data_IF_014218930062
#
_entry.id   IF_014218930062
#
_cell.length_a   1.000
_cell.length_b   1.000
_cell.length_c   1.000
_cell.angle_alpha   90.00
_cell.angle_beta   90.00
_cell.angle_gamma   90.00
#
_symmetry.space_group_name_H-M   'P 1'
#
loop_
_entity.id
_entity.type
_entity.pdbx_description
1 polymer ?
#
# COMPACT_ATOMS: atom_id res chain seq x y z
N UNK A 1 63.58 -81.34 28.20
CA UNK A 1 62.59 -80.81 28.66
C UNK A 1 62.15 -79.30 27.70
N UNK A 2 63.15 -78.94 26.67
CA UNK A 2 62.85 -77.45 26.05
C UNK A 2 61.81 -77.41 25.12
N UNK A 3 61.38 -79.17 24.59
CA UNK A 3 60.36 -78.68 23.09
C UNK A 3 58.98 -79.07 23.75
N UNK A 4 58.44 -79.58 25.09
CA UNK A 4 57.01 -79.54 25.63
C UNK A 4 56.95 -77.85 25.95
N UNK A 5 58.08 -77.14 26.06
CA UNK A 5 57.80 -75.43 26.62
C UNK A 5 57.42 -74.81 25.02
N UNK A 6 58.06 -75.01 24.29
CA UNK A 6 57.90 -74.59 23.05
C UNK A 6 56.88 -74.50 22.11
N UNK A 7 56.30 -76.02 22.53
CA UNK A 7 54.62 -76.68 22.10
C UNK A 7 54.06 -75.76 22.61
N UNK A 8 53.92 -75.51 24.12
CA UNK A 8 52.78 -74.60 24.90
C UNK A 8 52.82 -73.00 24.72
N UNK A 9 54.07 -72.70 24.07
CA UNK A 9 54.13 -71.19 23.77
C UNK A 9 53.70 -71.17 23.09
N UNK A 10 53.84 -71.91 21.30
CA UNK A 10 53.37 -71.83 20.34
C UNK A 10 51.30 -72.10 20.42
N UNK A 11 50.83 -73.10 21.12
CA UNK A 11 49.81 -73.12 21.70
C UNK A 11 49.10 -71.88 21.91
N UNK A 12 49.40 -71.31 22.67
CA UNK A 12 49.28 -70.08 23.61
C UNK A 12 49.22 -68.99 22.78
N UNK A 13 50.17 -68.76 21.69
CA UNK A 13 50.24 -67.85 20.95
C UNK A 13 49.28 -67.80 19.81
N UNK A 14 49.07 -68.34 19.69
CA UNK A 14 48.03 -68.89 18.60
C UNK A 14 46.45 -69.20 19.24
N UNK A 15 46.18 -69.19 20.39
CA UNK A 15 45.17 -69.15 21.16
C UNK A 15 44.96 -67.46 21.30
N UNK A 16 46.05 -66.70 21.63
CA UNK A 16 45.87 -65.10 21.53
C UNK A 16 45.84 -64.91 20.45
N UNK A 17 46.36 -65.28 19.37
CA UNK A 17 46.26 -64.50 17.95
C UNK A 17 44.87 -64.49 17.41
N UNK A 18 44.06 -66.09 18.01
CA UNK A 18 42.53 -66.35 17.39
C UNK A 18 42.03 -65.33 18.64
N UNK A 19 41.78 -65.15 19.75
CA UNK A 19 40.94 -64.40 20.85
C UNK A 19 41.15 -62.73 20.13
N UNK A 20 42.43 -62.76 19.75
CA UNK A 20 42.93 -60.76 19.50
C UNK A 20 41.78 -60.70 18.03
N UNK A 21 42.22 -61.89 17.33
CA UNK A 21 41.44 -61.83 15.85
C UNK A 21 39.85 -61.81 15.90
N UNK A 22 39.73 -62.36 16.97
CA UNK A 22 37.81 -62.27 17.12
C UNK A 22 37.56 -61.32 17.66
N UNK A 23 38.07 -60.92 18.80
CA UNK A 23 37.92 -59.15 18.88
C UNK A 23 38.03 -57.83 17.91
N UNK A 24 38.76 -58.29 17.29
CA UNK A 24 38.77 -56.95 16.11
C UNK A 24 37.85 -57.36 15.09
N UNK A 25 37.44 -58.65 14.78
CA UNK A 25 36.38 -59.11 13.59
C UNK A 25 35.12 -58.62 14.80
N UNK A 26 35.16 -58.75 15.98
CA UNK A 26 33.71 -57.82 16.74
C UNK A 26 33.67 -56.29 17.01
N UNK A 27 34.78 -55.91 16.87
CA UNK A 27 35.04 -54.29 16.97
C UNK A 27 34.45 -53.64 15.41
N UNK A 28 35.09 -54.29 14.67
CA UNK A 28 34.90 -53.95 13.05
C UNK A 28 33.59 -54.26 12.70
N UNK A 29 32.93 -55.33 12.85
CA UNK A 29 31.40 -55.38 13.08
C UNK A 29 30.75 -54.59 14.24
N UNK A 30 31.00 -54.03 14.57
CA UNK A 30 30.19 -52.76 15.52
C UNK A 30 30.28 -51.65 15.11
N UNK A 31 31.26 -51.18 15.08
CA UNK A 31 31.94 -50.45 14.08
C UNK A 31 31.43 -50.16 12.93
N UNK A 32 30.78 -51.08 12.03
CA UNK A 32 30.02 -51.05 10.09
C UNK A 32 28.62 -50.50 10.82
N UNK A 33 28.40 -51.36 11.97
CA UNK A 33 26.52 -51.32 12.09
C UNK A 33 26.33 -49.94 12.74
N UNK A 34 27.41 -49.38 13.73
CA UNK A 34 27.03 -47.85 13.90
C UNK A 34 27.15 -47.12 13.08
N UNK A 35 28.03 -47.26 11.93
CA UNK A 35 28.31 -46.72 10.57
C UNK A 35 27.25 -46.33 9.41
N UNK A 36 26.11 -47.48 9.50
CA UNK A 36 25.45 -47.80 9.11
C UNK A 36 23.88 -47.41 9.31
N UNK A 37 23.88 -47.67 10.42
CA UNK A 37 22.86 -46.75 11.51
C UNK A 37 23.01 -45.13 11.19
N UNK A 38 23.80 -44.71 11.42
CA UNK A 38 24.40 -43.46 11.35
C UNK A 38 24.28 -42.84 9.81
N UNK A 39 24.63 -43.44 8.93
CA UNK A 39 24.40 -43.22 7.33
C UNK A 39 22.92 -43.27 7.18
N UNK A 40 21.77 -44.03 7.64
CA UNK A 40 20.69 -43.93 7.21
C UNK A 40 19.81 -42.85 8.41
N UNK A 41 20.35 -42.54 9.36
CA UNK A 41 19.46 -41.22 9.94
C UNK A 41 20.22 -40.02 9.67
N UNK A 42 21.60 -39.85 9.16
CA UNK A 42 21.88 -38.57 7.79
C UNK A 42 21.00 -38.65 6.68
N UNK A 43 21.10 -39.69 6.36
CA UNK A 43 19.80 -39.80 4.88
C UNK A 43 18.25 -39.79 5.29
N UNK A 44 18.03 -39.83 6.39
CA UNK A 44 16.58 -39.40 6.13
C UNK A 44 16.77 -37.80 7.05
N UNK A 45 17.04 -37.58 7.90
CA UNK A 45 17.28 -35.92 7.85
C UNK A 45 17.82 -34.74 6.77
N UNK A 46 18.29 -35.40 6.12
CA UNK A 46 18.77 -34.88 4.40
C UNK A 46 17.30 -34.74 3.76
N UNK A 47 17.26 -35.84 3.66
CA UNK A 47 15.42 -36.17 2.94
C UNK A 47 14.94 -35.07 3.28
N UNK A 48 14.20 -34.98 4.99
CA UNK A 48 13.43 -34.09 5.63
C UNK A 48 13.96 -32.71 5.25
N UNK A 49 14.76 -32.19 4.86
CA UNK A 49 15.79 -31.11 4.75
C UNK A 49 15.34 -30.57 3.56
N UNK A 50 15.15 -31.01 2.80
CA UNK A 50 14.94 -31.54 0.73
C UNK A 50 13.50 -31.07 1.26
N UNK A 51 12.31 -32.08 1.79
CA UNK A 51 11.52 -31.98 1.24
C UNK A 51 10.46 -30.54 1.83
N UNK A 52 11.28 -30.30 3.44
CA UNK A 52 11.09 -28.50 4.19
C UNK A 52 11.46 -27.15 3.27
N UNK A 53 12.38 -27.82 2.16
CA UNK A 53 13.11 -26.97 1.55
C UNK A 53 11.79 -26.43 0.35
N UNK A 54 11.90 -27.87 -0.30
CA UNK A 54 10.80 -27.87 -1.62
C UNK A 54 8.93 -27.38 -0.95
N UNK A 55 9.07 -27.59 0.18
CA UNK A 55 7.68 -26.83 1.08
C UNK A 55 7.84 -25.33 0.85
N UNK A 56 9.26 -25.06 1.30
CA UNK A 56 9.13 -23.04 1.71
C UNK A 56 9.06 -22.58 -0.26
N UNK A 57 9.75 -23.67 -0.73
CA UNK A 57 9.56 -22.68 -2.43
C UNK A 57 8.68 -22.79 -2.83
N UNK A 58 7.14 -24.25 -2.66
CA UNK A 58 6.02 -23.92 -3.44
C UNK A 58 5.41 -23.10 -2.61
N UNK A 59 5.36 -22.84 -1.21
CA UNK A 59 4.54 -21.77 -0.34
C UNK A 59 5.03 -20.57 -0.86
N UNK A 60 6.23 -20.39 -1.46
CA UNK A 60 6.42 -18.46 -1.82
C UNK A 60 6.29 -18.65 -3.14
N UNK A 61 6.15 -19.93 -3.87
CA UNK A 61 5.22 -19.50 -5.17
C UNK A 61 4.17 -19.49 -5.43
N UNK A 62 3.58 -20.05 -4.69
CA UNK A 62 1.72 -19.54 -4.45
C UNK A 62 1.32 -18.38 -3.72
N UNK A 63 2.61 -17.98 -2.81
CA UNK A 63 2.42 -16.64 -2.26
C UNK A 63 2.53 -15.56 -3.06
N UNK A 64 3.68 -15.89 -3.77
CA UNK A 64 3.82 -15.26 -5.16
C UNK A 64 2.70 -15.28 -6.65
N UNK A 65 2.10 -16.06 -6.34
CA UNK A 65 1.12 -15.96 -7.41
C UNK A 65 -0.29 -15.42 -7.10
N UNK A 66 -0.81 -15.07 -6.05
CA UNK A 66 -1.54 -14.65 -5.12
C UNK A 66 -1.61 -13.24 -5.03
N UNK A 67 -0.24 -12.68 -4.98
CA UNK A 67 0.28 -11.46 -5.12
C UNK A 67 0.10 -10.74 -6.06
N UNK A 68 0.78 -11.39 -7.61
CA UNK A 68 0.19 -11.56 -8.70
C UNK A 68 -1.03 -11.27 -9.17
N UNK A 69 -2.06 -11.99 -8.61
CA UNK A 69 -3.66 -11.77 -9.24
C UNK A 69 -4.32 -10.77 -8.00
N UNK A 70 -4.16 -10.60 -6.83
CA UNK A 70 -4.19 -9.04 -6.15
C UNK A 70 -3.87 -8.11 -6.70
N UNK A 71 -2.44 -7.75 -7.39
CA UNK A 71 -2.20 -6.63 -8.24
C UNK A 71 -2.66 -6.37 -9.83
N UNK A 72 -3.12 -7.85 -10.32
CA UNK A 72 -3.99 -7.74 -11.65
C UNK A 72 -5.38 -7.60 -11.38
N UNK A 73 -5.99 -7.76 -10.29
CA UNK A 73 -7.02 -7.44 -10.35
C UNK A 73 -7.49 -5.31 -9.79
N UNK A 74 -6.01 -5.47 -9.32
CA UNK A 74 -6.37 -4.16 -8.29
C UNK A 74 -5.80 -2.75 -9.72
N UNK A 75 -4.88 -3.86 -10.80
CA UNK A 75 -5.30 -2.80 -12.29
C UNK A 75 -6.14 -2.65 -12.85
N UNK A 76 -6.80 -4.19 -13.24
CA UNK A 76 -8.06 -4.19 -13.47
C UNK A 76 -8.89 -2.96 -13.36
N UNK A 77 -9.22 -2.96 -11.86
CA UNK A 77 -10.62 -2.02 -11.43
C UNK A 77 -10.13 -0.33 -11.63
N UNK A 78 -8.68 -0.29 -11.56
CA UNK A 78 -8.24 1.01 -11.95
C UNK A 78 -8.26 1.32 -13.44
N UNK A 79 -8.30 0.39 -14.46
CA UNK A 79 -8.28 1.03 -15.71
C UNK A 79 -9.93 1.09 -16.39
N UNK A 80 -10.71 -0.34 -14.94
CA UNK A 80 -11.67 0.24 -15.23
C UNK A 80 -12.61 1.22 -14.33
N UNK A 81 -11.83 1.66 -14.12
CA UNK A 81 -12.10 3.04 -13.20
C UNK A 81 -12.20 3.90 -14.24
N UNK A 82 -10.92 4.30 -14.44
CA UNK A 82 -10.61 5.30 -15.38
C UNK A 82 -11.14 5.25 -16.89
N UNK A 83 -11.87 4.01 -17.63
CA UNK A 83 -12.61 4.07 -19.19
C UNK A 83 -13.97 4.23 -18.25
N UNK A 84 -14.40 4.15 -17.03
CA UNK A 84 -15.83 4.54 -16.44
C UNK A 84 -16.19 6.52 -16.83
N UNK A 85 -14.68 6.96 -16.19
CA UNK A 85 -14.64 8.29 -15.73
C UNK A 85 -14.46 9.07 -17.50
N UNK A 86 -13.98 8.35 -18.51
CA UNK A 86 -13.65 9.11 -19.79
C UNK A 86 -15.39 8.93 -20.26
N UNK A 87 -15.94 7.83 -20.38
CA UNK A 87 -17.15 7.55 -20.31
C UNK A 87 -18.07 8.67 -20.05
N UNK A 88 -18.42 8.84 -18.95
CA UNK A 88 -19.06 9.95 -18.30
C UNK A 88 -18.98 11.38 -18.70
N UNK A 89 -17.06 11.86 -18.74
CA UNK A 89 -17.05 13.13 -19.75
C UNK A 89 -17.74 13.15 -20.85
N UNK A 90 -17.66 11.98 -22.28
CA UNK A 90 -18.02 12.15 -23.16
C UNK A 90 -19.48 12.24 -23.35
N UNK A 91 -20.40 11.27 -22.40
CA UNK A 91 -21.97 11.15 -22.36
C UNK A 91 -22.23 13.35 -21.99
N UNK A 92 -21.73 13.29 -20.77
CA UNK A 92 -21.90 14.81 -20.17
C UNK A 92 -21.68 15.86 -21.54
N UNK A 93 -20.00 16.02 -22.62
CA UNK A 93 -20.40 16.83 -23.70
C UNK A 93 -21.60 16.00 -24.61
N UNK A 94 -21.64 14.63 -24.72
CA UNK A 94 -23.09 14.20 -25.87
C UNK A 94 -24.15 15.12 -25.20
N UNK A 95 -24.44 15.12 -24.41
CA UNK A 95 -25.65 16.24 -23.32
C UNK A 95 -25.77 17.63 -23.93
N UNK A 96 -24.62 17.89 -23.23
CA UNK A 96 -23.96 19.36 -23.62
C UNK A 96 -24.41 19.93 -25.14
N UNK A 97 -23.67 18.82 -26.16
CA UNK A 97 -23.71 19.40 -27.52
C UNK A 97 -25.31 19.26 -27.90
N UNK A 98 -26.00 18.31 -27.24
CA UNK A 98 -27.75 17.95 -27.93
C UNK A 98 -28.47 19.17 -26.83
N UNK A 99 -28.21 19.85 -26.14
CA UNK A 99 -28.87 20.54 -25.24
C UNK A 99 -28.16 22.09 -26.12
N UNK A 100 -27.07 22.25 -26.62
CA UNK A 100 -26.42 23.50 -27.30
C UNK A 100 -27.42 23.46 -29.05
N UNK A 101 -27.32 22.44 -29.20
CA UNK A 101 -28.36 22.30 -31.12
C UNK A 101 -29.75 23.01 -30.43
N UNK A 102 -30.00 22.28 -29.37
CA UNK A 102 -31.60 23.17 -29.18
C UNK A 102 -31.67 24.24 -28.32
N UNK A 103 -31.16 24.83 -27.78
CA UNK A 103 -30.34 25.68 -27.35
C UNK A 103 -30.23 27.13 -28.57
N UNK A 104 -29.48 26.41 -29.11
CA UNK A 104 -29.05 27.41 -30.94
C UNK A 104 -30.59 27.96 -31.59
N UNK A 105 -31.13 26.57 -31.90
CA UNK A 105 -32.59 26.80 -32.21
C UNK A 105 -33.22 27.75 -31.48
N UNK A 106 -33.21 27.76 -30.52
CA UNK A 106 -34.42 28.91 -29.84
C UNK A 106 -33.71 29.82 -29.48
N UNK A 107 -32.25 30.09 -28.97
CA UNK A 107 -31.68 31.14 -29.10
C UNK A 107 -31.86 32.06 -30.01
N UNK A 108 -31.71 31.28 -31.79
CA UNK A 108 -31.73 31.95 -32.72
C UNK A 108 -32.93 33.25 -32.59
N UNK A 109 -34.31 32.27 -32.34
CA UNK A 109 -35.79 32.80 -32.47
C UNK A 109 -35.30 33.79 -31.36
N UNK A 110 -35.11 33.52 -30.11
CA UNK A 110 -34.69 34.70 -29.40
C UNK A 110 -34.00 35.65 -29.22
N UNK A 111 -33.17 35.72 -30.28
CA UNK A 111 -31.99 36.91 -30.39
C UNK A 111 -32.61 37.44 -31.50
N UNK A 112 -33.40 36.59 -32.26
CA UNK A 112 -34.01 37.42 -33.53
C UNK A 112 -34.78 38.32 -33.01
N UNK A 113 -35.77 38.26 -31.91
CA UNK A 113 -36.92 38.96 -30.95
C UNK A 113 -35.71 40.03 -30.43
N UNK A 114 -35.10 39.36 -29.65
CA UNK A 114 -34.13 39.86 -28.84
C UNK A 114 -33.17 40.99 -29.23
N UNK A 115 -32.56 41.23 -30.54
CA UNK A 115 -32.41 42.29 -31.28
C UNK A 115 -33.30 42.59 -31.85
N UNK A 116 -34.18 42.59 -32.11
CA UNK A 116 -35.56 43.46 -32.59
C UNK A 116 -35.80 43.81 -30.86
N UNK A 117 -36.18 43.55 -30.45
CA UNK A 117 -36.26 44.56 -28.56
C UNK A 117 -35.18 45.04 -28.33
N UNK A 118 -33.89 44.67 -28.28
CA UNK A 118 -32.98 45.74 -27.97
C UNK A 118 -32.14 46.76 -28.62
N UNK A 119 -32.76 47.17 -30.46
CA UNK A 119 -32.78 47.46 -30.99
C UNK A 119 -33.98 48.97 -30.52
N UNK A 120 -35.05 48.28 -29.93
CA UNK A 120 -36.06 49.26 -29.68
C UNK A 120 -35.52 49.70 -28.28
N UNK A 121 -35.23 48.56 -27.42
CA UNK A 121 -35.38 49.63 -25.60
C UNK A 121 -33.75 49.80 -25.14
N UNK A 122 -32.64 48.95 -26.25
CA UNK A 122 -31.02 48.97 -25.73
C UNK A 122 -30.42 50.11 -26.39
N UNK A 123 -30.96 50.52 -27.53
CA UNK A 123 -30.84 52.36 -28.33
C UNK A 123 -30.73 53.20 -27.05
N UNK A 124 -31.21 52.82 -25.85
CA UNK A 124 -31.37 53.89 -24.33
C UNK A 124 -31.24 53.81 -23.05
N UNK A 125 -30.56 52.52 -22.98
CA UNK A 125 -30.30 52.43 -21.71
C UNK A 125 -28.94 51.19 -20.88
N UNK A 126 -28.72 50.67 -22.50
CA UNK A 126 -27.60 49.72 -21.86
C UNK A 126 -25.97 49.89 -21.43
N UNK A 127 -25.48 51.32 -22.06
CA UNK A 127 -24.62 51.12 -21.36
C UNK A 127 -23.75 51.54 -20.16
N UNK A 128 -25.12 52.03 -19.10
CA UNK A 128 -24.72 52.47 -17.73
C UNK A 128 -24.74 51.47 -16.55
N UNK A 129 -25.36 49.96 -16.68
CA UNK A 129 -25.55 49.00 -15.95
C UNK A 129 -24.32 48.35 -16.24
N UNK A 130 -23.24 48.41 -17.45
CA UNK A 130 -22.24 47.13 -17.44
C UNK A 130 -20.70 47.57 -16.73
N UNK A 131 -21.15 49.27 -16.70
CA UNK A 131 -19.85 49.40 -15.94
C UNK A 131 -19.59 49.12 -14.46
N UNK A 132 -20.88 49.78 -13.58
CA UNK A 132 -21.21 49.62 -12.34
C UNK A 132 -20.91 47.39 -11.86
N UNK A 133 -21.45 46.89 -12.84
CA UNK A 133 -21.25 45.54 -12.17
C UNK A 133 -19.81 45.12 -12.38
N UNK A 134 -19.29 45.54 -13.28
CA UNK A 134 -17.45 45.27 -13.96
C UNK A 134 -16.50 45.89 -12.49
N UNK A 135 -17.16 46.96 -11.71
CA UNK A 135 -16.62 47.00 -10.70
C UNK A 135 -16.92 46.49 -9.24
N UNK A 136 -17.89 45.40 -9.39
CA UNK A 136 -17.98 45.04 -8.24
C UNK A 136 -17.12 43.29 -8.68
N UNK A 137 -16.91 43.16 -9.60
CA UNK A 137 -16.40 41.61 -9.93
C UNK A 137 -15.03 41.95 -9.18
N UNK A 138 -14.29 42.99 -10.17
CA UNK A 138 -12.61 43.30 -10.16
C UNK A 138 -12.83 43.38 -8.25
N UNK A 139 -13.74 43.74 -7.57
CA UNK A 139 -13.19 43.53 -5.63
C UNK A 139 -13.54 42.18 -5.54
N UNK A 140 -14.34 41.46 -6.06
CA UNK A 140 -14.71 39.89 -5.71
C UNK A 140 -13.53 39.07 -6.22
N UNK A 141 -12.96 39.31 -7.05
CA UNK A 141 -11.66 38.53 -8.03
C UNK A 141 -10.46 38.93 -6.78
N UNK A 142 -10.60 40.61 -6.47
CA UNK A 142 -9.08 40.52 -5.51
C UNK A 142 -9.23 39.76 -4.50
N UNK A 143 -10.23 40.10 -3.71
CA UNK A 143 -10.39 38.94 -2.44
C UNK A 143 -10.00 37.62 -2.58
N UNK A 144 -10.67 37.15 -3.93
CA UNK A 144 -10.37 35.44 -3.98
C UNK A 144 -8.82 35.28 -4.71
N UNK A 145 -8.30 36.05 -5.01
CA UNK A 145 -6.71 36.22 -5.69
C UNK A 145 -5.96 36.39 -4.25
N UNK A 146 -6.22 37.14 -3.23
CA UNK A 146 -5.50 37.29 -1.77
C UNK A 146 -5.71 35.72 -1.14
N UNK A 147 -6.74 35.07 -1.28
CA UNK A 147 -7.02 33.95 -0.48
C UNK A 147 -6.19 32.72 -0.97
N UNK A 148 -6.01 32.75 -2.50
CA UNK A 148 -5.36 31.30 -3.39
C UNK A 148 -3.87 32.26 -2.65
N UNK A 149 -3.70 33.08 -2.65
CA UNK A 149 -1.98 34.04 -2.44
C UNK A 149 -1.62 32.91 -1.13
N UNK A 150 -2.29 33.12 0.08
CA UNK A 150 -2.21 32.74 1.22
C UNK A 150 -2.43 31.15 1.27
N UNK A 151 -3.08 30.38 0.95
CA UNK A 151 -3.23 29.16 0.65
C UNK A 151 -2.28 28.79 -0.25
N UNK A 152 -1.43 29.02 -1.67
CA UNK A 152 -0.50 28.93 -1.90
C UNK A 152 0.58 29.03 -1.09
N UNK A 153 1.11 29.92 -0.34
CA UNK A 153 2.30 30.67 0.64
C UNK A 153 2.19 29.17 1.20
N UNK A 154 1.01 29.50 2.80
CA UNK A 154 0.55 27.95 3.40
C UNK A 154 1.30 26.58 2.96
N UNK A 155 0.46 26.38 1.57
CA UNK A 155 1.46 24.91 0.77
C UNK A 155 2.46 25.12 0.86
N UNK A 156 3.18 26.11 0.06
CA UNK A 156 4.66 26.17 0.38
C UNK A 156 5.34 26.16 1.35
N UNK A 157 4.90 26.85 2.32
CA UNK A 157 5.98 26.33 3.53
C UNK A 157 5.64 25.03 4.18
N UNK A 158 4.55 24.35 3.99
CA UNK A 158 4.17 22.78 4.32
C UNK A 158 4.95 22.22 3.42
N UNK A 159 5.58 22.21 2.00
CA UNK A 159 6.22 21.16 1.00
C UNK A 159 7.57 21.82 1.74
N UNK A 160 8.03 23.04 1.89
CA UNK A 160 9.26 22.65 2.60
C UNK A 160 9.31 22.78 3.72
N UNK A 161 9.07 22.35 4.83
CA UNK A 161 9.29 21.58 5.73
C UNK A 161 9.21 20.33 5.50
N UNK A 162 8.23 20.02 4.76
CA UNK A 162 8.46 18.30 4.58
C UNK A 162 9.57 17.96 3.46
N UNK A 163 10.04 18.94 2.83
CA UNK A 163 11.72 18.54 2.15
C UNK A 163 12.87 18.64 2.87
N UNK A 164 12.80 19.52 4.01
CA UNK A 164 13.81 19.68 4.75
C UNK A 164 13.59 18.29 5.98
N UNK A 165 12.50 17.86 6.35
CA UNK A 165 12.42 16.88 7.20
C UNK A 165 12.68 15.43 5.91
N UNK A 166 12.39 14.89 4.60
CA UNK A 166 13.18 14.37 4.12
C UNK A 166 14.61 14.25 3.86
N UNK A 167 15.24 15.33 3.73
CA UNK A 167 16.50 15.33 3.57
C UNK A 167 16.55 14.79 5.32
N UNK A 168 16.39 15.41 6.09
CA UNK A 168 17.06 15.33 7.45
C UNK A 168 16.58 13.20 7.40
N UNK A 169 16.09 12.85 7.03
CA UNK A 169 15.68 11.83 6.71
C UNK A 169 16.90 10.82 6.20
N UNK A 170 17.09 11.30 5.00
CA UNK A 170 18.06 10.55 4.15
C UNK A 170 19.32 10.77 5.02
N UNK A 171 19.31 12.00 5.87
CA UNK A 171 21.00 11.97 6.02
C UNK A 171 21.09 10.89 7.48
N UNK A 172 19.73 10.48 8.51
CA UNK A 172 19.99 9.52 9.26
C UNK A 172 19.44 8.29 8.76
N UNK A 173 19.35 7.89 7.50
CA UNK A 173 19.74 6.68 7.16
C UNK A 173 21.21 6.50 6.80
N UNK A 174 21.51 7.97 5.70
CA UNK A 174 22.69 7.59 5.52
C UNK A 174 24.08 7.14 6.80
N UNK A 175 23.49 7.47 8.08
CA UNK A 175 24.36 7.63 9.08
C UNK A 175 23.92 6.01 10.04
N UNK A 176 22.64 5.69 10.11
CA UNK A 176 22.22 4.43 10.17
C UNK A 176 23.34 3.58 9.61
N UNK A 177 23.67 3.63 8.35
CA UNK A 177 24.07 2.39 7.01
C UNK A 177 25.59 2.20 7.49
N UNK A 178 26.36 3.74 7.72
CA UNK A 178 27.64 4.01 8.18
C UNK A 178 27.74 3.77 9.71
N UNK A 179 27.07 3.38 10.15
CA UNK A 179 27.30 3.03 11.27
C UNK A 179 27.92 1.31 11.90
N UNK A 180 29.11 1.54 12.38
CA UNK A 180 29.47 0.07 12.27
C UNK A 180 29.44 -0.64 13.65
N UNK A 181 29.01 -0.03 14.60
CA UNK A 181 28.54 -0.62 16.08
C UNK A 181 27.09 -0.39 16.09
N UNK A 182 26.87 -1.54 17.06
CA UNK A 182 24.97 -1.57 17.43
C UNK A 182 24.82 -0.87 18.56
N UNK A 183 25.67 -0.23 19.10
CA UNK A 183 24.76 0.95 19.92
C UNK A 183 24.22 2.43 18.88
N UNK A 184 25.24 2.36 18.00
CA UNK A 184 24.93 3.28 16.73
C UNK A 184 23.63 3.05 15.80
N UNK A 185 23.51 1.61 15.40
CA UNK A 185 22.45 1.37 14.78
C UNK A 185 21.20 1.72 15.56
N UNK A 186 20.94 1.41 16.43
CA UNK A 186 20.19 1.30 17.28
C UNK A 186 19.87 3.13 17.93
N UNK A 187 20.97 3.77 17.94
CA UNK A 187 20.36 5.04 18.10
C UNK A 187 20.36 5.98 16.97
N UNK A 188 20.43 5.64 15.58
CA UNK A 188 20.39 5.89 14.31
C UNK A 188 19.05 5.42 14.01
N UNK A 189 18.26 4.24 14.51
CA UNK A 189 16.96 3.51 13.92
C UNK A 189 16.02 4.30 14.78
N UNK A 190 16.34 4.72 16.22
CA UNK A 190 15.37 5.50 16.92
C UNK A 190 15.42 6.97 16.44
N UNK A 191 16.38 7.42 16.04
CA UNK A 191 16.36 8.73 15.29
C UNK A 191 15.05 8.94 14.13
N UNK A 192 15.61 7.53 13.34
CA UNK A 192 14.82 7.62 12.01
C UNK A 192 12.66 7.32 12.41
N UNK A 193 12.56 6.36 13.50
CA UNK A 193 11.10 5.87 13.82
C UNK A 193 10.67 7.51 14.23
N UNK A 194 11.59 8.27 15.14
CA UNK A 194 11.25 10.10 15.40
C UNK A 194 10.80 10.59 14.13
N UNK A 195 11.57 10.81 13.29
CA UNK A 195 11.51 11.47 12.59
C UNK A 195 10.40 10.72 11.37
N UNK A 196 10.39 9.86 11.17
CA UNK A 196 9.36 8.77 10.50
C UNK A 196 7.66 9.54 10.91
N UNK A 197 7.84 9.50 12.40
CA UNK A 197 6.42 10.11 12.94
C UNK A 197 6.13 11.34 12.97
N UNK A 198 7.06 12.47 12.62
CA UNK A 198 7.26 13.64 12.85
C UNK A 198 6.73 13.45 11.17
N UNK A 199 6.90 13.13 9.80
CA UNK A 199 6.91 13.47 8.84
C UNK A 199 5.27 12.86 8.14
N UNK A 200 4.98 11.80 9.05
CA UNK A 200 3.75 11.68 8.94
C UNK A 200 2.51 12.42 9.58
N UNK A 201 2.90 13.46 10.26
CA UNK A 201 2.29 14.14 11.06
C UNK A 201 1.91 15.36 10.21
N UNK A 202 3.62 16.05 9.65
CA UNK A 202 3.09 16.84 9.24
C UNK A 202 2.32 16.16 7.09
N UNK A 203 2.24 15.09 7.10
CA UNK A 203 1.33 14.54 5.81
C UNK A 203 -0.06 14.65 6.45
N UNK A 204 -0.37 14.62 7.62
CA UNK A 204 -1.49 14.74 7.79
C UNK A 204 -1.99 16.21 7.74
N UNK A 205 -1.12 17.01 8.13
CA UNK A 205 -1.50 18.30 8.14
C UNK A 205 -1.95 18.81 6.77
N UNK A 206 -1.07 18.40 5.78
CA UNK A 206 -1.05 18.85 3.96
C UNK A 206 -2.40 18.04 3.81
N UNK A 207 -3.05 17.22 4.00
CA UNK A 207 -4.06 16.16 3.94
C UNK A 207 -5.21 17.14 4.10
N UNK A 208 -5.40 17.71 5.52
CA UNK A 208 -6.11 17.91 5.97
C UNK A 208 -6.30 20.16 5.43
N UNK A 209 -5.39 20.43 5.50
CA UNK A 209 -5.42 21.36 4.40
C UNK A 209 -6.14 21.71 3.02
N UNK A 210 -5.36 20.45 1.91
CA UNK A 210 -5.95 20.26 0.72
C UNK A 210 -7.43 19.73 0.72
N UNK A 211 -7.67 19.11 1.65
CA UNK A 211 -9.07 18.50 1.97
C UNK A 211 -10.24 19.72 2.10
N UNK A 212 -9.39 21.37 2.46
CA UNK A 212 -10.36 22.35 3.21
C UNK A 212 -10.80 22.87 1.80
N UNK A 213 -10.04 22.84 0.91
CA UNK A 213 -9.41 23.75 -0.44
C UNK A 213 -10.38 23.55 -1.35
N UNK A 214 -10.85 22.17 -1.62
CA UNK A 214 -11.57 21.48 -2.81
C UNK A 214 -12.97 20.57 -2.20
N UNK A 215 -13.86 20.79 -2.36
CA UNK A 215 -15.09 20.03 -2.38
C UNK A 215 -16.24 20.48 -1.57
N UNK A 216 -17.38 21.04 -2.22
CA UNK A 216 -18.48 20.87 -1.59
C UNK A 216 -18.68 19.36 -1.24
N UNK A 217 -19.08 18.89 -0.04
CA UNK A 217 -19.13 17.50 0.30
C UNK A 217 -20.35 16.43 0.11
N UNK A 218 -20.33 16.20 -0.91
CA UNK A 218 -21.48 15.19 -1.89
C UNK A 218 -20.63 13.64 -1.48
N UNK A 219 -21.52 13.25 -0.19
CA UNK A 219 -21.54 12.05 0.22
C UNK A 219 -20.25 11.67 1.34
N UNK A 220 -20.23 12.65 2.21
CA UNK A 220 -19.89 11.79 3.46
C UNK A 220 -20.74 11.51 4.31
N UNK A 221 -21.44 10.13 4.44
CA UNK A 221 -21.96 9.35 5.14
C UNK A 221 -22.10 10.03 6.99
N UNK A 222 -22.87 10.61 6.93
CA UNK A 222 -23.45 10.94 8.48
C UNK A 222 -23.50 10.07 9.29
N UNK A 223 -22.79 9.18 10.47
CA UNK A 223 -22.89 8.36 11.55
C UNK A 223 -24.20 8.64 11.61
N UNK A 224 -24.96 7.75 11.47
CA UNK A 224 -26.20 7.64 12.00
C UNK A 224 -26.34 7.61 13.53
N UNK A 225 -27.24 8.69 13.69
CA UNK A 225 -28.27 8.49 15.03
C UNK A 225 -28.16 7.35 15.28
N UNK A 226 -28.07 7.07 16.44
CA UNK A 226 -28.94 5.67 16.54
C UNK A 226 -30.47 5.70 16.70
N UNK A 227 -31.08 5.19 16.08
CA UNK A 227 -32.07 5.33 15.69
C UNK A 227 -32.96 4.49 17.17
N UNK A 228 -33.83 5.35 17.90
CA UNK A 228 -34.21 4.66 18.84
C UNK A 228 -35.13 3.38 19.00
N UNK A 229 -34.96 2.08 19.65
CA UNK A 229 -35.28 1.01 19.64
C UNK A 229 -36.84 1.20 19.25
N UNK A 230 -36.55 0.50 18.10
CA UNK A 230 -38.35 0.44 18.39
C UNK A 230 -39.26 -0.56 18.60
N UNK A 231 -39.60 -0.51 20.05
CA UNK A 231 -41.25 -0.71 20.61
C UNK A 231 -41.86 -1.70 19.94
N UNK A 232 -42.14 -1.67 18.75
CA UNK A 232 -43.10 -2.48 17.42
C UNK A 232 -43.12 -4.20 17.95
N UNK A 233 -44.21 -4.95 17.88
CA UNK A 233 -44.05 -6.00 17.98
C UNK A 233 -44.02 -6.49 16.49
N UNK A 234 -43.77 -7.34 15.88
CA UNK A 234 -43.02 -8.20 14.80
C UNK A 234 -44.79 -8.67 14.18
N UNK A 235 -44.71 -7.94 12.89
CA UNK A 235 -46.28 -8.08 12.15
C UNK A 235 -47.15 -6.90 11.89
N UNK A 236 -46.98 -5.85 12.58
CA UNK A 236 -47.26 -4.50 12.39
C UNK A 236 -47.23 -3.77 11.21
N UNK A 237 -48.36 -3.83 10.12
CA UNK A 237 -48.50 -3.06 8.93
C UNK A 237 -48.22 -1.90 9.28
N UNK A 238 -48.33 -1.19 10.40
CA UNK A 238 -48.09 0.74 10.04
C UNK A 238 -47.15 1.08 10.73
N UNK A 239 -46.23 0.25 11.02
CA UNK A 239 -44.74 0.45 12.54
C UNK A 239 -43.97 0.26 11.14
N UNK A 240 -43.22 1.88 10.51
CA UNK A 240 -42.55 2.21 9.28
C UNK A 240 -40.97 2.04 9.64
N UNK A 241 -40.71 1.30 10.23
CA UNK A 241 -39.36 1.30 11.36
C UNK A 241 -38.34 0.34 10.19
N UNK A 242 -38.32 -0.09 8.85
CA UNK A 242 -37.81 -0.62 7.75
C UNK A 242 -36.92 0.36 7.47
#
# INVERSE_FOLDING_TARGET
MSLEEDRIKQEDDDRKRKEAAELQARQEAERRAREAEEARMRGEEERRRQEEQRVREEQARVDAIRQGEVEKARHEAEQQARLRAMGQQQEHERQLAALSQDKKKKQLTYIALGIGALLILGGAGGGFAFYRSAQESARIQALKDKEIAEQKAQLDKLMADLRAQNEAIQLAQAEAQSATTEAAKLAAQAKLAAAQAESKKTQANIAAVQSRGGGTPSGASRPATPRPACTCQAGDPLCSCL
#
